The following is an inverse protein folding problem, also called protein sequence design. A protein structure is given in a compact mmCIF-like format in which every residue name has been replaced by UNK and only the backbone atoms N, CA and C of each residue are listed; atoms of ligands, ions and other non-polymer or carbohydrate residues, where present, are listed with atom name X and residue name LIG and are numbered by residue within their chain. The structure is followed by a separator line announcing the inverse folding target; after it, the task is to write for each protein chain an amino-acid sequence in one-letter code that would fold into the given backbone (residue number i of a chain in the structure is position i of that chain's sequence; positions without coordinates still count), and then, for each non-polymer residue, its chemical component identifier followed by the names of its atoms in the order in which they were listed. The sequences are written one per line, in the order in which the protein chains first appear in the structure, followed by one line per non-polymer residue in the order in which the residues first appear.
data_IF_976310216212
#
_entry.id   IF_976310216212
#
_cell.length_a   1.000
_cell.length_b   1.000
_cell.length_c   1.000
_cell.angle_alpha   90.00
_cell.angle_beta   90.00
_cell.angle_gamma   90.00
#
_symmetry.space_group_name_H-M   'P 1'
#
loop_
_entity.id
_entity.type
_entity.pdbx_description
1 polymer ?
#
# COMPACT_ATOMS: atom_id res chain seq x y z
N UNK A 1 1.55 29.58 -2.19
CA UNK A 1 2.58 28.83 -3.21
C UNK A 1 2.87 27.76 -2.39
N UNK A 2 2.71 27.25 -1.42
CA UNK A 2 2.75 26.05 -0.54
C UNK A 2 2.09 24.75 -1.44
N UNK A 3 2.73 24.00 -1.20
CA UNK A 3 2.36 22.45 -1.62
C UNK A 3 0.83 21.95 -0.39
N UNK A 4 -0.37 21.86 -0.64
CA UNK A 4 -1.15 21.74 0.14
C UNK A 4 -1.16 20.10 0.78
N UNK A 5 -0.92 18.96 -0.11
CA UNK A 5 -0.97 18.06 0.34
C UNK A 5 -0.51 16.83 -0.79
N UNK A 6 -0.19 15.86 -0.45
CA UNK A 6 0.11 14.72 -1.36
C UNK A 6 -0.97 14.12 -1.73
N UNK A 7 -1.15 14.27 -3.54
CA UNK A 7 -2.62 13.63 -3.86
C UNK A 7 -2.68 12.55 -4.13
N UNK A 8 -1.86 11.64 -5.13
CA UNK A 8 -2.00 10.09 -5.17
C UNK A 8 -0.33 9.83 -5.40
N UNK A 9 -0.29 8.21 -6.06
CA UNK A 9 0.95 7.83 -6.47
C UNK A 9 0.43 6.76 -7.63
N UNK A 10 1.10 6.81 -8.45
CA UNK A 10 0.76 5.68 -9.80
C UNK A 10 1.76 4.69 -10.31
N UNK A 11 1.20 3.36 -9.96
CA UNK A 11 1.98 1.98 -10.23
C UNK A 11 1.84 1.54 -11.53
N UNK A 12 2.66 0.89 -11.60
CA UNK A 12 3.05 0.04 -13.09
C UNK A 12 2.48 -1.21 -12.68
N UNK A 13 1.80 -2.21 -13.67
CA UNK A 13 0.88 -3.35 -13.63
C UNK A 13 1.20 -4.39 -15.19
N UNK A 14 1.15 -5.20 -15.12
CA UNK A 14 0.73 -6.14 -16.14
C UNK A 14 -0.50 -6.90 -16.02
N UNK A 15 -0.80 -6.45 -14.65
CA UNK A 15 -2.18 -7.38 -14.64
C UNK A 15 -3.42 -6.38 -13.62
N UNK A 16 -4.31 -5.51 -14.22
CA UNK A 16 -4.85 -4.47 -13.62
C UNK A 16 -5.78 -5.50 -12.50
N UNK A 17 -6.22 -6.55 -13.04
CA UNK A 17 -7.53 -7.38 -12.19
C UNK A 17 -6.71 -7.45 -11.02
N UNK A 18 -5.43 -8.26 -11.19
CA UNK A 18 -4.78 -9.11 -9.95
C UNK A 18 -4.50 -8.00 -9.18
N UNK A 19 -3.99 -6.69 -9.62
CA UNK A 19 -3.48 -5.65 -8.87
C UNK A 19 -4.53 -4.54 -8.15
N UNK A 20 -5.81 -4.70 -8.41
CA UNK A 20 -6.60 -4.28 -7.82
C UNK A 20 -7.81 -4.95 -6.80
N UNK A 21 -7.51 -6.34 -7.12
CA UNK A 21 -8.04 -7.33 -6.27
C UNK A 21 -6.98 -7.80 -5.16
N UNK A 22 -5.85 -6.99 -4.51
CA UNK A 22 -4.72 -7.27 -3.98
C UNK A 22 -5.19 -6.12 -2.71
N UNK A 23 -4.71 -4.58 -3.97
CA UNK A 23 -5.22 -2.98 -2.73
C UNK A 23 -6.61 -3.53 -2.19
N UNK A 24 -7.95 -3.93 -3.13
CA UNK A 24 -8.95 -4.40 -2.01
C UNK A 24 -8.71 -4.67 -1.38
N UNK A 25 -8.29 -6.46 -1.00
CA UNK A 25 -8.45 -6.96 0.13
C UNK A 25 -7.75 -6.90 1.07
N UNK A 26 -6.27 -6.04 0.15
CA UNK A 26 -5.51 -6.11 1.98
C UNK A 26 -5.69 -5.14 2.03
N UNK A 27 -5.58 -3.59 1.87
CA UNK A 27 -5.72 -2.14 2.19
C UNK A 27 -7.08 -1.66 1.90
N UNK A 28 -8.27 -2.40 1.99
CA UNK A 28 -9.37 -1.35 1.66
C UNK A 28 -9.65 -0.75 0.65
N UNK A 29 -8.95 -0.75 -0.11
CA UNK A 29 -8.94 0.80 -1.38
C UNK A 29 -10.24 0.06 -2.88
N UNK A 30 -10.88 0.65 -3.00
CA UNK A 30 -11.89 0.63 -3.78
C UNK A 30 -11.96 1.28 -5.21
N UNK A 31 -11.80 0.19 -6.12
CA UNK A 31 -11.99 1.19 -7.71
C UNK A 31 -13.42 1.72 -7.82
N UNK A 32 -13.14 2.81 -8.54
CA UNK A 32 -13.95 3.85 -8.88
C UNK A 32 -13.40 4.78 -10.09
N UNK A 33 -14.40 5.59 -10.08
CA UNK A 33 -14.44 6.68 -11.16
C UNK A 33 -13.06 6.72 -11.62
N UNK A 34 -13.13 6.85 -12.97
CA UNK A 34 -10.97 7.15 -13.82
C UNK A 34 -11.94 7.97 -15.42
N UNK A 35 -10.88 8.90 -15.85
CA UNK A 35 -11.19 9.84 -16.79
C UNK A 35 -11.10 8.28 -17.77
N UNK A 36 -11.28 8.43 -18.83
CA UNK A 36 -11.81 7.90 -20.19
C UNK A 36 -10.49 7.77 -20.93
N UNK A 37 -9.29 6.97 -20.39
CA UNK A 37 -7.98 6.79 -21.16
C UNK A 37 -8.26 5.81 -22.12
N UNK A 38 -7.49 6.01 -23.10
CA UNK A 38 -7.16 5.30 -24.33
C UNK A 38 -6.22 3.85 -23.61
N UNK A 39 -6.07 3.85 -22.28
CA UNK A 39 -4.97 2.63 -21.78
C UNK A 39 -5.88 2.30 -20.62
N UNK A 40 -5.36 0.71 -20.33
CA UNK A 40 -6.33 -0.16 -19.27
C UNK A 40 -5.58 0.19 -18.09
N UNK A 41 -6.07 0.10 -17.52
CA UNK A 41 -5.61 0.64 -15.76
C UNK A 41 -6.93 1.03 -14.92
N UNK A 42 -6.61 1.54 -13.68
CA UNK A 42 -7.89 1.85 -12.48
C UNK A 42 -7.49 2.79 -11.93
N UNK A 43 -8.24 3.42 -11.03
CA UNK A 43 -8.01 4.03 -9.92
C UNK A 43 -8.80 3.71 -8.96
N UNK A 44 -7.88 3.62 -7.33
CA UNK A 44 -8.17 3.22 -6.28
C UNK A 44 -8.56 4.50 -5.37
N UNK A 45 -9.25 4.21 -4.51
CA UNK A 45 -10.18 5.00 -3.66
C UNK A 45 -9.78 5.18 -1.98
N UNK A 46 -9.54 5.78 -1.75
CA UNK A 46 -9.26 5.49 0.25
C UNK A 46 -10.26 6.80 0.49
N UNK A 47 -11.49 6.55 0.96
CA UNK A 47 -11.87 7.37 1.23
C UNK A 47 -12.70 8.93 0.57
N UNK A 48 -13.55 8.35 -0.43
CA UNK A 48 -13.69 9.07 -1.30
C UNK A 48 -12.17 9.64 -2.37
N UNK A 49 -11.55 9.62 -1.98
CA UNK A 49 -10.00 10.22 -2.67
C UNK A 49 -9.27 9.17 -3.75
N UNK A 50 -9.04 9.23 -4.48
CA UNK A 50 -7.92 8.27 -5.42
C UNK A 50 -6.83 8.11 -5.21
N UNK A 51 -6.55 7.88 -4.56
CA UNK A 51 -5.34 8.16 -3.68
C UNK A 51 -4.23 6.84 -4.23
N UNK A 52 -4.25 6.22 -5.31
CA UNK A 52 -3.66 4.99 -6.02
C UNK A 52 -4.24 4.93 -7.46
N UNK A 53 -3.36 5.58 -8.64
CA UNK A 53 -3.35 5.07 -10.15
C UNK A 53 -2.80 3.96 -10.29
N UNK A 54 -3.56 3.15 -11.15
CA UNK A 54 -2.87 2.28 -11.75
C UNK A 54 -2.92 2.09 -13.26
N UNK A 55 -1.78 2.09 -13.62
CA UNK A 55 -1.54 1.94 -15.13
C UNK A 55 -0.84 0.66 -15.97
N UNK A 56 -1.59 -0.37 -16.31
CA UNK A 56 -1.43 -1.83 -16.94
C UNK A 56 -0.25 -0.99 -18.54
N UNK A 57 0.62 -1.85 -17.88
CA UNK A 57 1.54 -2.05 -19.23
C UNK A 57 2.02 -3.39 -19.82
N UNK A 58 2.18 -3.31 -20.95
CA UNK A 58 2.86 -4.87 -21.68
C UNK A 58 3.48 -5.34 -20.67
N UNK A 59 4.74 -4.94 -20.45
CA UNK A 59 6.20 -5.20 -19.50
C UNK A 59 6.10 -4.10 -18.67
N UNK A 60 6.87 -4.21 -17.59
CA UNK A 60 7.25 -3.38 -16.07
C UNK A 60 8.58 -3.04 -16.86
N UNK A 61 8.92 -1.85 -17.07
CA UNK A 61 10.39 -1.32 -16.92
C UNK A 61 11.01 -2.13 -15.73
N UNK A 62 12.85 -2.55 -15.63
CA UNK A 62 13.76 -2.63 -14.31
C UNK A 62 13.68 -1.60 -13.86
N UNK A 63 14.22 -1.40 -12.44
CA UNK A 63 14.36 -0.50 -11.79
C UNK A 63 13.44 0.20 -11.29
N UNK A 64 12.91 0.86 -10.04
CA UNK A 64 12.10 1.21 -9.76
C UNK A 64 12.27 3.11 -9.98
N UNK A 65 13.33 3.18 -10.17
CA UNK A 65 13.57 4.44 -10.48
C UNK A 65 14.45 4.81 -8.67
N UNK A 66 14.54 6.20 -8.36
CA UNK A 66 14.32 6.70 -7.24
C UNK A 66 13.33 6.54 -6.10
N UNK A 67 12.32 6.58 -6.17
CA UNK A 67 11.17 6.15 -5.38
C UNK A 67 11.51 4.77 -4.66
N UNK A 68 11.68 4.66 -3.53
CA UNK A 68 11.98 3.35 -2.75
C UNK A 68 10.69 2.61 -2.17
N UNK A 69 9.68 3.21 -1.65
CA UNK A 69 8.54 2.88 -1.19
C UNK A 69 7.38 4.27 -1.40
N UNK A 70 6.04 3.02 -0.87
CA UNK A 70 5.12 4.20 -0.71
C UNK A 70 4.60 3.62 0.83
N UNK A 71 3.94 4.69 1.78
CA UNK A 71 3.76 4.80 3.24
C UNK A 71 2.42 4.70 3.62
N UNK A 72 1.66 4.21 4.17
CA UNK A 72 0.63 4.39 4.64
C UNK A 72 0.02 4.26 6.09
N UNK A 73 -0.99 4.92 6.67
CA UNK A 73 -0.95 4.77 8.46
C UNK A 73 -2.40 3.88 8.63
N UNK A 74 -2.44 2.75 9.39
CA UNK A 74 -3.06 2.06 9.37
C UNK A 74 -3.26 1.82 10.94
N UNK A 75 -4.74 1.01 10.98
CA UNK A 75 -4.99 0.43 12.71
C UNK A 75 -5.58 -0.90 12.49
N UNK A 76 -4.85 -1.82 13.74
CA UNK A 76 -5.07 -3.07 13.34
C UNK A 76 -3.95 -3.93 13.05
N UNK A 77 -2.98 -4.09 13.30
CA UNK A 77 -1.51 -5.12 13.01
C UNK A 77 -1.76 -6.80 12.87
N UNK A 78 -2.64 -7.37 14.30
CA UNK A 78 -2.87 -8.59 13.59
C UNK A 78 -3.93 -8.98 12.13
N UNK A 79 -5.01 -7.79 12.02
CA UNK A 79 -5.45 -7.67 10.74
C UNK A 79 -5.11 -8.00 9.60
N UNK A 80 -3.76 -6.76 9.82
CA UNK A 80 -2.80 -6.97 7.72
C UNK A 80 -2.31 -8.12 7.74
N UNK A 81 -1.96 -8.04 9.29
CA UNK A 81 -0.73 -9.90 8.85
C UNK A 81 -1.42 -10.86 8.58
N UNK A 82 -3.13 -11.33 9.41
CA UNK A 82 -3.83 -12.24 8.56
C UNK A 82 -4.18 -12.03 7.04
N UNK A 83 -4.71 -11.62 6.77
CA UNK A 83 -4.26 -11.07 5.25
C UNK A 83 -3.29 -11.52 4.27
N UNK A 84 -2.00 -10.61 4.44
CA UNK A 84 -0.77 -11.24 3.73
C UNK A 84 -0.98 -12.66 3.76
N UNK A 85 -0.71 -13.28 5.07
CA UNK A 85 -0.90 -14.92 5.49
C UNK A 85 -1.26 -15.63 4.41
N UNK A 86 -3.00 -15.19 4.59
CA UNK A 86 -4.20 -15.81 3.80
C UNK A 86 -3.56 -15.44 2.32
N UNK A 87 -2.84 -14.71 1.68
CA UNK A 87 -2.15 -14.51 0.11
C UNK A 87 -1.21 -15.19 0.42
N UNK A 88 -0.61 -15.59 0.97
CA UNK A 88 0.55 -16.29 0.89
C UNK A 88 1.63 -14.96 0.97
N UNK A 89 1.84 -13.68 1.19
CA UNK A 89 2.90 -12.63 1.12
C UNK A 89 3.62 -12.74 2.40
N UNK A 90 4.65 -12.63 2.03
CA UNK A 90 5.99 -12.43 3.09
C UNK A 90 6.02 -10.95 3.03
N UNK A 91 6.20 -10.99 4.19
CA UNK A 91 6.14 -9.31 5.02
C UNK A 91 7.41 -9.57 5.86
N UNK A 92 7.80 -8.38 6.51
CA UNK A 92 8.31 -7.53 7.62
C UNK A 92 8.03 -6.71 8.31
N UNK A 93 7.80 -7.19 9.57
CA UNK A 93 7.05 -6.59 10.81
C UNK A 93 8.26 -5.74 11.61
N UNK A 94 8.27 -4.42 11.50
CA UNK A 94 9.45 -3.90 12.57
C UNK A 94 9.12 -3.30 13.79
N UNK A 95 9.77 -2.31 14.57
CA UNK A 95 9.59 -1.58 15.33
C UNK A 95 10.50 -0.67 16.14
N UNK A 96 10.08 0.35 15.60
CA UNK A 96 11.37 1.47 16.02
C UNK A 96 11.68 1.45 17.12
N UNK A 97 12.82 2.33 17.54
CA UNK A 97 13.64 2.24 18.67
C UNK A 97 12.24 3.04 20.10
N UNK A 98 12.44 2.26 20.73
CA UNK A 98 11.53 2.44 22.05
C UNK A 98 12.26 3.96 22.42
N UNK A 99 13.19 5.18 22.19
CA UNK A 99 13.15 6.07 22.88
C UNK A 99 13.12 7.38 21.30
N UNK A 100 13.16 8.33 21.23
CA UNK A 100 13.52 9.55 20.63
C UNK A 100 11.94 9.59 19.62
N UNK A 101 12.26 10.34 18.21
CA UNK A 101 10.74 10.77 17.23
C UNK A 101 10.28 9.42 17.12
N UNK A 102 8.69 9.19 17.23
CA UNK A 102 8.11 8.03 16.75
C UNK A 102 8.90 6.57 17.94
N UNK A 103 8.65 6.62 19.00
CA UNK A 103 8.97 5.55 19.79
C UNK A 103 8.44 4.75 19.76
N UNK A 104 8.82 3.23 19.48
CA UNK A 104 7.48 2.09 19.16
C UNK A 104 7.14 2.22 18.43
N UNK A 105 6.80 2.89 17.09
CA UNK A 105 6.05 2.81 16.17
C UNK A 105 6.03 1.39 15.17
N UNK A 106 5.22 1.12 15.01
CA UNK A 106 5.33 -0.85 13.88
C UNK A 106 5.48 0.03 12.72
N UNK A 107 5.90 -0.55 11.76
CA UNK A 107 6.48 -0.56 10.48
C UNK A 107 6.46 -2.14 9.81
N UNK A 108 4.98 -2.13 9.13
CA UNK A 108 5.26 -3.38 8.07
C UNK A 108 5.21 -3.09 6.38
N UNK A 109 6.19 -4.08 6.14
CA UNK A 109 6.78 -4.02 4.54
C UNK A 109 5.89 -5.29 4.13
N UNK A 110 5.99 -5.24 2.70
CA UNK A 110 5.20 -6.33 1.77
C UNK A 110 5.42 -5.53 0.68
N UNK A 111 5.49 -6.08 -0.53
CA UNK A 111 5.83 -5.78 -2.29
C UNK A 111 4.36 -6.37 -2.39
N UNK A 112 3.55 -5.58 -3.23
CA UNK A 112 2.38 -5.67 -4.41
C UNK A 112 2.70 -7.10 -5.36
N UNK A 113 1.32 -7.20 -5.82
CA UNK A 113 1.93 -8.67 -6.91
C UNK A 113 3.14 -7.69 -8.47
N UNK A 114 2.94 -6.42 -8.53
CA UNK A 114 3.70 -6.17 -9.32
C UNK A 114 5.29 -5.44 -8.99
N UNK A 115 5.69 -5.86 -7.57
CA UNK A 115 7.17 -5.31 -6.93
C UNK A 115 6.61 -4.32 -6.06
N UNK A 116 5.86 -3.33 -6.30
CA UNK A 116 5.79 -1.80 -5.48
C UNK A 116 6.00 -2.14 -4.16
N UNK A 117 6.91 -1.65 -3.17
CA UNK A 117 6.68 -1.95 -2.03
C UNK A 117 6.28 -1.02 -1.28
N UNK A 118 5.59 -1.57 -0.26
CA UNK A 118 4.04 -1.05 0.25
C UNK A 118 4.90 -1.23 1.78
N UNK A 119 4.69 -0.05 2.72
CA UNK A 119 4.82 0.26 3.96
C UNK A 119 3.50 0.79 4.79
N UNK A 120 2.98 0.09 5.73
CA UNK A 120 2.09 0.31 7.15
C UNK A 120 2.12 0.86 8.09
N UNK A 121 2.67 1.74 8.51
CA UNK A 121 2.38 1.84 10.17
C UNK A 121 1.38 2.42 10.89
N UNK A 122 1.95 1.80 12.13
CA UNK A 122 1.29 1.72 13.13
C UNK A 122 1.49 2.23 14.49
N UNK A 123 0.49 2.56 15.47
CA UNK A 123 0.67 2.88 16.21
C UNK A 123 1.50 2.54 17.33
N UNK A 124 2.41 2.75 17.97
CA UNK A 124 3.34 2.37 19.25
C UNK A 124 2.30 1.74 20.31
N UNK A 125 1.18 1.90 20.58
CA UNK A 125 0.02 1.74 21.39
C UNK A 125 -0.35 0.03 20.63
N UNK A 126 -0.41 -0.24 19.58
CA UNK A 126 -1.11 -1.32 19.18
C UNK A 126 0.32 -2.83 19.45
N UNK A 127 -0.53 -3.81 19.23
CA UNK A 127 0.16 -5.19 19.97
C UNK A 127 -0.21 -5.17 18.18
N UNK A 128 1.22 -6.68 18.07
CA UNK A 128 0.79 -7.70 17.02
C UNK A 128 0.22 -8.67 17.23
N UNK A 129 0.05 -9.27 18.34
CA UNK A 129 -1.23 -10.29 18.40
C UNK A 129 -2.70 -9.89 18.58
N UNK A 130 -3.32 -10.69 18.01
CA UNK A 130 -4.64 -11.01 17.98
C UNK A 130 -5.02 -10.72 19.50
N UNK A 131 -6.20 -9.76 19.73
CA UNK A 131 -6.64 -9.38 20.49
C UNK A 131 -7.85 -10.57 21.26
N UNK A 132 -7.41 -11.56 22.31
CA UNK A 132 -8.38 -12.69 22.40
C UNK A 132 -9.50 -12.50 23.23
#
# INVERSE_FOLDING_TARGET
MPIDRMDHFTILTTNTEETVAFYYDVLGFTPGPRPDFSFPGAWLYNGGKAVLHVVEKSVIPEGGGVLDHIAFWGTDVPAYLAKLKARGVKYDLRRLPQSGHAAGLWQLFFFDPSGARVEIDFAATESAEPQG
#
